data_IF_227582119020
#
_entry.id   IF_227582119020
#
_cell.length_a   1.000
_cell.length_b   1.000
_cell.length_c   1.000
_cell.angle_alpha   90.00
_cell.angle_beta   90.00
_cell.angle_gamma   90.00
#
_symmetry.space_group_name_H-M   'P 1'
#
loop_
_entity.id
_entity.type
_entity.pdbx_description
1 polymer ?
#
# COMPACT_ATOMS: atom_id res chain seq x y z
N UNK A 1 4.40 14.54 -2.69
CA UNK A 1 4.76 13.93 -1.16
C UNK A 1 4.92 12.42 -1.78
N UNK A 2 5.25 11.40 -0.94
CA UNK A 2 5.88 10.07 -1.77
C UNK A 2 5.55 9.80 0.18
N UNK A 3 4.36 8.52 -0.11
CA UNK A 3 4.08 7.51 0.66
C UNK A 3 4.48 6.27 0.69
N UNK A 4 4.99 5.28 1.02
CA UNK A 4 5.78 4.03 1.20
C UNK A 4 4.48 3.11 1.76
N UNK A 5 4.38 2.25 0.91
CA UNK A 5 4.09 0.48 2.22
C UNK A 5 4.66 -0.25 1.47
N UNK A 6 4.39 -1.15 2.47
CA UNK A 6 5.06 -2.33 2.36
C UNK A 6 3.73 -3.73 2.56
N UNK A 7 3.94 -4.50 1.40
CA UNK A 7 3.17 -5.10 1.04
C UNK A 7 3.50 -6.60 0.98
N UNK A 8 2.78 -7.56 1.53
CA UNK A 8 2.71 -8.91 2.23
C UNK A 8 1.21 -9.63 2.26
N UNK A 9 1.70 -11.00 1.94
CA UNK A 9 0.54 -11.90 1.78
C UNK A 9 0.29 -12.04 3.54
N UNK A 10 -0.81 -12.03 4.37
CA UNK A 10 -1.36 -12.98 5.25
C UNK A 10 -2.61 -13.98 5.24
N UNK A 11 -1.79 -15.11 5.02
CA UNK A 11 -3.60 -16.49 4.56
C UNK A 11 -3.80 -16.00 3.05
N UNK A 12 -4.91 -15.75 3.27
CA UNK A 12 -6.17 -15.50 2.21
C UNK A 12 -5.75 -13.74 1.59
N UNK A 13 -5.26 -13.21 2.49
CA UNK A 13 -5.01 -11.33 2.25
C UNK A 13 -3.90 -10.69 1.81
N UNK A 14 -3.88 -9.64 0.94
CA UNK A 14 -3.42 -9.05 0.58
C UNK A 14 -3.31 -7.70 0.99
N UNK A 15 -1.96 -7.33 2.14
CA UNK A 15 -1.63 -6.92 3.14
C UNK A 15 -0.88 -5.51 2.99
N UNK A 16 -1.63 -4.38 3.40
CA UNK A 16 -0.73 -3.22 3.09
C UNK A 16 -0.28 -2.63 4.07
N UNK A 17 0.81 -2.00 4.53
CA UNK A 17 1.24 -1.12 6.26
C UNK A 17 2.23 -0.43 5.76
N UNK A 18 1.32 1.40 6.37
CA UNK A 18 2.39 2.28 5.74
C UNK A 18 3.36 2.22 6.50
N UNK A 19 4.42 2.97 5.64
CA UNK A 19 5.86 3.14 6.20
C UNK A 19 5.95 4.63 6.95
N UNK A 20 5.92 4.76 8.01
CA UNK A 20 6.41 6.19 8.82
C UNK A 20 4.38 6.91 8.55
N UNK A 21 3.62 6.22 8.20
CA UNK A 21 2.32 6.85 8.36
C UNK A 21 1.39 5.86 8.72
N UNK A 22 0.11 5.77 9.94
CA UNK A 22 -0.42 4.95 10.52
C UNK A 22 -1.90 4.80 9.27
N UNK A 23 -1.19 4.11 8.38
CA UNK A 23 -2.61 3.24 7.30
C UNK A 23 -2.37 1.86 6.72
N UNK A 24 -3.07 1.19 6.98
CA UNK A 24 -3.37 -0.43 6.97
C UNK A 24 -4.29 -0.99 6.26
N UNK A 25 -4.10 -1.42 5.12
CA UNK A 25 -5.23 -2.29 3.96
C UNK A 25 -4.80 -3.29 3.37
N UNK A 26 -6.30 -3.91 3.14
CA UNK A 26 -5.72 -4.81 2.62
C UNK A 26 -6.92 -5.50 1.18
N UNK A 27 -6.43 -6.84 0.80
CA UNK A 27 -7.63 -7.16 -0.48
C UNK A 27 -7.40 -8.57 -0.49
N UNK A 28 -7.94 -9.45 -0.85
CA UNK A 28 -8.34 -10.56 -1.45
C UNK A 28 -7.42 -10.66 -2.97
N UNK A 29 -7.14 -9.81 -3.87
CA UNK A 29 -6.34 -10.12 -5.02
C UNK A 29 -5.45 -8.71 -4.61
N UNK A 30 -3.88 -8.22 -5.56
CA UNK A 30 -3.52 -7.54 -5.69
C UNK A 30 -4.06 -6.08 -6.46
N UNK A 31 -4.90 -6.55 -7.65
CA UNK A 31 -5.52 -5.43 -7.76
C UNK A 31 -6.61 -4.82 -7.05
N UNK A 32 -7.52 -5.41 -5.85
CA UNK A 32 -8.01 -5.25 -5.13
C UNK A 32 -7.39 -4.11 -4.11
N UNK A 33 -6.03 -4.48 -3.44
CA UNK A 33 -5.35 -4.53 -2.41
C UNK A 33 -4.74 -2.84 -2.82
N UNK A 34 -4.46 -2.99 -4.30
CA UNK A 34 -3.90 -1.38 -5.05
C UNK A 34 -5.04 -0.41 -4.86
N UNK A 35 -6.66 -0.58 -5.27
CA UNK A 35 -7.67 -0.07 -5.09
C UNK A 35 -7.53 0.48 -3.87
N UNK A 36 -7.32 -0.33 -3.34
CA UNK A 36 -7.95 0.17 -1.64
C UNK A 36 -6.37 0.98 -1.06
N UNK A 37 -5.67 0.92 -1.25
CA UNK A 37 -4.59 1.46 -0.86
C UNK A 37 -4.79 2.99 -1.66
N UNK A 38 -4.85 3.00 -2.81
CA UNK A 38 -5.29 4.59 -3.36
C UNK A 38 -6.80 5.24 -2.71
N UNK A 39 -7.81 4.12 -2.18
CA UNK A 39 -8.53 4.93 -1.07
C UNK A 39 -8.50 5.07 0.04
N UNK A 40 -7.71 4.77 0.95
CA UNK A 40 -6.78 4.71 1.86
C UNK A 40 -6.14 5.90 1.45
N UNK A 41 -5.12 6.33 0.97
CA UNK A 41 -4.45 7.35 0.69
C UNK A 41 -5.27 8.38 0.52
N UNK A 42 -6.33 8.51 -0.24
CA UNK A 42 -7.03 9.77 -0.34
C UNK A 42 -8.00 10.56 0.55
N UNK A 43 -8.37 9.51 1.80
CA UNK A 43 -8.90 9.77 3.14
C UNK A 43 -8.06 10.40 3.63
N UNK A 44 -6.83 9.71 4.21
CA UNK A 44 -5.93 9.88 4.94
C UNK A 44 -5.06 11.48 4.94
N UNK A 45 -4.86 11.74 3.25
CA UNK A 45 -4.40 13.05 2.97
C UNK A 45 -5.60 13.64 2.08
N UNK A 46 -6.39 13.93 2.49
CA UNK A 46 -7.61 14.65 1.54
C UNK A 46 -7.70 15.92 1.80
N UNK A 47 -6.91 16.82 3.10
CA UNK A 47 -6.70 18.22 2.90
C UNK A 47 -5.62 18.74 1.97
N UNK A 48 -4.51 17.54 2.11
CA UNK A 48 -3.33 17.71 0.93
C UNK A 48 -3.92 17.56 -0.53
N UNK A 49 -4.60 17.00 -1.00
CA UNK A 49 -5.47 16.45 -2.38
C UNK A 49 -5.64 17.81 -2.48
N UNK A 50 -7.43 18.39 -1.57
CA UNK A 50 -7.61 19.38 -1.88
C UNK A 50 -7.04 20.67 -2.10
N UNK A 51 -5.60 20.57 -1.65
CA UNK A 51 -4.89 22.00 -1.70
C UNK A 51 -4.03 21.85 -2.82
N UNK A 52 -4.23 20.62 -3.66
CA UNK A 52 -3.57 20.81 -4.91
C UNK A 52 -2.07 19.87 -4.77
N UNK A 53 -2.15 19.18 -4.10
CA UNK A 53 -0.39 18.47 -3.99
C UNK A 53 -0.79 17.14 -4.43
N UNK A 54 0.49 16.59 -5.16
CA UNK A 54 0.39 15.36 -5.78
C UNK A 54 0.69 14.40 -4.83
N UNK A 55 0.22 13.25 -4.51
CA UNK A 55 1.19 12.29 -3.85
C UNK A 55 1.21 11.16 -4.80
N UNK A 56 2.67 10.61 -4.23
CA UNK A 56 2.89 9.35 -5.18
C UNK A 56 3.20 7.88 -4.01
N UNK A 57 2.47 7.24 -4.77
CA UNK A 57 2.61 5.57 -4.07
C UNK A 57 2.97 4.70 -3.94
N UNK A 58 4.56 4.66 -3.56
CA UNK A 58 5.28 3.50 -3.27
C UNK A 58 4.92 2.30 -2.55
N UNK A 59 4.75 1.05 -3.64
CA UNK A 59 4.60 -0.49 -2.53
C UNK A 59 5.49 -1.44 -2.73
N UNK A 60 5.85 -1.54 -1.96
CA UNK A 60 7.58 -2.18 -2.04
C UNK A 60 7.37 -4.44 -1.06
N UNK A 61 7.47 -4.97 -2.48
CA UNK A 61 6.94 -6.80 -1.72
C UNK A 61 8.49 -7.34 -2.26
N UNK A 62 8.69 -8.53 -1.34
CA UNK A 62 9.54 -8.88 -1.17
C UNK A 62 9.15 -10.51 -1.87
N UNK A 63 10.09 -10.91 -2.75
CA UNK A 63 9.54 -12.34 -3.02
C UNK A 63 11.21 -12.88 -2.56
N UNK A 64 10.79 -14.11 -2.07
CA UNK A 64 11.67 -15.51 -1.42
C UNK A 64 11.93 -16.04 -2.80
N UNK A 65 13.15 -16.45 -2.96
CA UNK A 65 13.36 -17.25 -4.14
C UNK A 65 14.32 -18.64 -3.52
N UNK A 66 13.43 -19.84 -3.62
CA UNK A 66 14.30 -20.81 -2.52
C UNK A 66 16.03 -21.17 -2.91
N UNK A 67 16.91 -22.09 -2.54
CA UNK A 67 18.11 -22.16 -3.38
C UNK A 67 18.02 -23.78 -4.05
N UNK A 68 18.66 -23.81 -4.68
CA UNK A 68 18.25 -25.34 -5.67
C UNK A 68 19.26 -26.16 -5.61
N UNK A 69 18.64 -27.25 -5.81
CA UNK A 69 19.40 -28.39 -4.94
C UNK A 69 19.37 -28.40 -3.63
#
# INVERSE_FOLDING_TARGET
>A
MLVKFEIYKDGEYWCAEGIGVDIFTQGETLDELMDNIKEAVEVHFEEDIQSGKYITIQSMSEIEVAPIG
#
